data_IF_387661950503
#
_entry.id   IF_387661950503
#
_cell.length_a   1.000
_cell.length_b   1.000
_cell.length_c   1.000
_cell.angle_alpha   90.00
_cell.angle_beta   90.00
_cell.angle_gamma   90.00
#
_symmetry.space_group_name_H-M   'P 1'
#
loop_
_entity.id
_entity.type
_entity.pdbx_description
1 polymer ?
#
# COMPACT_ATOMS: atom_id res chain seq x y z
N UNK A 1 5.36 -69.03 -6.65
CA UNK A 1 5.50 -69.36 -5.64
C UNK A 1 6.03 -67.55 -4.82
N UNK A 2 5.29 -67.28 -3.48
CA UNK A 2 5.41 -66.20 -2.59
C UNK A 2 5.80 -64.74 -3.03
N UNK A 3 4.89 -63.80 -2.42
CA UNK A 3 3.81 -63.02 -1.39
C UNK A 3 5.02 -63.04 -0.75
N UNK A 4 5.97 -61.86 -0.98
CA UNK A 4 6.61 -61.58 0.32
C UNK A 4 7.02 -59.90 0.46
N UNK A 5 6.90 -59.03 -0.79
CA UNK A 5 6.80 -57.81 -1.08
C UNK A 5 5.60 -57.46 -0.27
N UNK A 6 5.08 -57.11 0.90
CA UNK A 6 4.30 -56.56 1.81
C UNK A 6 4.28 -56.54 3.03
N UNK A 7 5.83 -56.06 3.56
CA UNK A 7 5.91 -55.75 4.69
C UNK A 7 7.14 -55.13 4.70
N UNK A 8 7.90 -53.90 4.24
CA UNK A 8 8.63 -52.79 4.72
C UNK A 8 7.55 -51.17 4.39
N UNK A 9 6.74 -51.47 5.03
CA UNK A 9 5.85 -49.86 5.30
C UNK A 9 6.42 -50.02 7.21
N UNK A 10 6.73 -48.65 7.85
CA UNK A 10 6.72 -48.66 8.82
C UNK A 10 8.24 -48.40 9.83
N UNK A 11 9.51 -47.85 8.74
CA UNK A 11 10.27 -47.10 9.73
C UNK A 11 11.06 -46.11 8.68
N UNK A 12 10.22 -44.97 8.77
CA UNK A 12 10.82 -43.83 8.19
C UNK A 12 10.06 -42.31 8.05
N UNK A 13 9.07 -42.12 9.43
CA UNK A 13 8.43 -40.93 9.36
C UNK A 13 8.81 -40.35 10.76
N UNK A 14 9.52 -40.41 10.90
CA UNK A 14 10.51 -39.29 11.98
C UNK A 14 11.46 -38.74 11.84
N UNK A 15 12.14 -37.73 11.21
CA UNK A 15 13.29 -36.77 10.55
C UNK A 15 12.77 -35.36 9.96
N UNK A 16 11.88 -34.85 9.73
CA UNK A 16 11.48 -33.48 9.21
C UNK A 16 11.34 -33.09 9.83
N UNK A 17 11.30 -32.51 11.14
CA UNK A 17 10.63 -31.08 12.08
C UNK A 17 11.59 -30.38 12.11
N UNK A 18 12.68 -29.39 11.57
CA UNK A 18 13.61 -28.80 12.02
C UNK A 18 13.87 -27.74 10.80
N UNK A 19 13.21 -27.19 9.84
CA UNK A 19 12.93 -26.21 9.11
C UNK A 19 12.02 -24.90 9.56
N UNK A 20 12.37 -24.44 10.68
CA UNK A 20 11.31 -23.15 10.71
C UNK A 20 12.20 -22.28 10.16
N UNK A 21 11.53 -22.03 9.04
CA UNK A 21 12.04 -20.61 8.11
C UNK A 21 10.67 -19.77 8.49
N UNK A 22 10.50 -18.89 9.19
CA UNK A 22 9.69 -18.20 9.82
C UNK A 22 8.60 -17.62 8.72
N UNK A 23 7.27 -18.27 9.19
CA UNK A 23 6.04 -17.65 8.78
C UNK A 23 6.36 -16.85 9.30
N UNK A 24 6.01 -15.86 8.63
CA UNK A 24 5.41 -14.33 9.49
C UNK A 24 4.06 -14.92 9.21
N UNK A 25 3.48 -14.81 10.80
CA UNK A 25 2.09 -14.77 10.85
C UNK A 25 1.82 -13.34 10.72
N UNK A 26 0.38 -13.61 9.72
CA UNK A 26 -0.51 -12.30 9.42
C UNK A 26 -0.75 -11.70 10.23
N UNK A 27 -0.03 -10.44 10.18
CA UNK A 27 -0.22 -9.43 10.88
C UNK A 27 -1.53 -8.84 11.20
N UNK A 28 -2.48 -10.13 12.16
CA UNK A 28 -3.99 -9.71 12.52
C UNK A 28 -3.78 -8.04 12.90
N UNK A 29 -4.23 -7.01 12.49
CA UNK A 29 -4.58 -5.17 12.54
C UNK A 29 -4.78 -5.33 11.31
N UNK A 30 -6.16 -4.98 11.87
CA UNK A 30 -7.05 -3.82 10.54
C UNK A 30 -6.41 -2.73 10.01
N UNK A 31 -5.55 -2.12 10.92
CA UNK A 31 -4.91 -1.01 10.84
C UNK A 31 -3.86 -0.70 10.03
N UNK A 32 -3.73 0.13 9.11
CA UNK A 32 -2.13 0.48 8.23
C UNK A 32 -1.25 0.81 9.50
N UNK A 33 0.28 0.58 8.78
CA UNK A 33 1.22 1.10 9.81
C UNK A 33 1.37 2.24 9.78
N UNK A 34 1.41 3.18 10.80
CA UNK A 34 1.42 4.50 11.02
C UNK A 34 2.78 5.25 10.37
N UNK A 35 3.50 4.62 10.46
CA UNK A 35 4.72 5.06 9.31
C UNK A 35 4.80 4.53 8.01
N UNK A 36 3.98 3.87 7.68
CA UNK A 36 3.35 4.22 5.56
C UNK A 36 2.23 4.80 5.56
N UNK A 37 2.92 6.06 5.50
CA UNK A 37 1.94 7.53 5.42
C UNK A 37 1.19 6.99 3.96
N UNK A 38 1.20 6.36 2.88
CA UNK A 38 0.77 5.80 1.70
C UNK A 38 -0.23 5.04 2.11
N UNK A 39 0.12 4.42 2.97
CA UNK A 39 -1.35 2.97 3.82
C UNK A 39 -2.22 3.54 4.19
N UNK A 40 -1.98 4.65 5.48
CA UNK A 40 -2.97 5.56 5.89
C UNK A 40 -3.81 6.56 5.39
N UNK A 41 -3.36 6.98 4.34
CA UNK A 41 -3.73 8.07 3.38
C UNK A 41 -4.86 7.03 2.76
N UNK A 42 -4.32 5.81 2.05
CA UNK A 42 -5.18 5.15 1.16
C UNK A 42 -6.36 4.64 2.12
N UNK A 43 -6.27 4.11 3.16
CA UNK A 43 -6.95 3.58 3.98
C UNK A 43 -8.38 5.10 4.54
N UNK A 44 -7.29 6.21 4.83
CA UNK A 44 -8.29 7.83 4.89
C UNK A 44 -9.37 7.29 3.87
N UNK A 45 -8.66 7.44 2.67
CA UNK A 45 -9.80 7.71 1.69
C UNK A 45 -10.46 6.52 1.32
N UNK A 46 -10.45 5.41 1.63
CA UNK A 46 -11.52 3.90 1.27
C UNK A 46 -12.42 4.25 2.60
N UNK A 47 -11.95 4.06 3.39
CA UNK A 47 -12.74 3.59 4.78
C UNK A 47 -13.42 5.07 5.09
N UNK A 48 -13.14 6.11 5.50
CA UNK A 48 -13.84 7.28 6.25
C UNK A 48 -13.92 8.48 5.19
N UNK A 49 -13.25 8.55 4.05
CA UNK A 49 -13.84 9.20 2.94
C UNK A 49 -14.82 8.59 1.92
N UNK A 50 -14.71 7.50 2.01
CA UNK A 50 -15.48 6.63 1.38
C UNK A 50 -15.42 7.02 -0.58
N UNK A 51 -13.98 7.70 -0.79
CA UNK A 51 -13.83 7.43 -1.95
C UNK A 51 -13.24 6.32 -2.60
N UNK A 52 -13.55 5.58 -4.13
CA UNK A 52 -12.56 4.90 -4.72
C UNK A 52 -11.41 5.57 -4.96
N UNK A 53 -10.17 4.64 -4.17
CA UNK A 53 -8.74 4.79 -4.48
C UNK A 53 -8.03 3.68 -4.59
N UNK A 54 -7.34 3.74 -5.50
CA UNK A 54 -6.25 2.49 -5.30
C UNK A 54 -4.74 3.13 -5.30
N UNK A 55 -3.69 1.83 -5.12
CA UNK A 55 -2.53 2.39 -5.19
C UNK A 55 -2.30 2.56 -6.80
N UNK A 56 -0.98 3.05 -6.74
CA UNK A 56 -0.73 3.33 -7.75
C UNK A 56 0.99 3.24 -8.21
N UNK A 57 1.55 2.02 -8.54
CA UNK A 57 3.09 1.65 -8.39
C UNK A 57 3.20 1.83 -6.84
N UNK A 58 4.52 2.17 -6.44
CA UNK A 58 5.11 2.19 -5.07
C UNK A 58 4.42 3.30 -4.47
N UNK A 59 4.44 4.53 -5.19
CA UNK A 59 4.60 5.60 -4.54
C UNK A 59 3.23 6.67 -4.84
N UNK A 60 2.16 5.75 -5.39
CA UNK A 60 1.51 7.06 -5.48
C UNK A 60 -0.20 6.37 -5.34
N UNK A 61 -1.11 7.13 -4.96
CA UNK A 61 -2.37 6.90 -5.22
C UNK A 61 -3.75 6.99 -6.12
N UNK A 62 -4.21 6.58 -6.93
CA UNK A 62 -5.53 7.02 -8.42
C UNK A 62 -6.62 7.15 -7.40
N UNK A 63 -7.42 8.32 -7.56
CA UNK A 63 -8.52 8.68 -6.93
C UNK A 63 -9.42 8.92 -8.24
N UNK A 64 -10.85 7.88 -8.15
CA UNK A 64 -11.42 8.12 -8.91
C UNK A 64 -11.54 7.57 -10.75
N UNK A 65 -10.50 7.33 -10.75
CA UNK A 65 -10.36 6.26 -12.18
C UNK A 65 -8.71 7.26 -13.41
N UNK A 66 -8.60 7.11 -14.35
CA UNK A 66 -7.51 7.35 -14.86
C UNK A 66 -7.86 8.57 -15.34
N UNK A 67 -8.40 9.91 -14.53
CA UNK A 67 -8.36 11.57 -15.04
C UNK A 67 -8.82 11.67 -13.27
N UNK A 68 -9.08 11.46 -12.72
CA UNK A 68 -9.10 11.72 -11.44
C UNK A 68 -8.05 12.28 -10.43
N UNK A 69 -8.02 12.95 -9.43
CA UNK A 69 -7.05 13.14 -8.67
C UNK A 69 -6.09 12.15 -8.17
N UNK A 70 -4.47 12.50 -8.19
CA UNK A 70 -3.30 11.27 -8.24
C UNK A 70 -2.50 11.95 -6.50
N UNK A 71 -2.22 11.37 -5.74
CA UNK A 71 -1.55 11.61 -4.88
C UNK A 71 -0.41 10.68 -4.80
N UNK A 72 1.07 11.48 -4.49
CA UNK A 72 2.30 10.79 -4.84
C UNK A 72 3.62 11.15 -3.44
N UNK A 73 3.75 10.21 -2.84
CA UNK A 73 4.40 10.30 -1.66
C UNK A 73 5.95 10.09 -1.98
N UNK A 74 6.60 11.17 -1.13
CA UNK A 74 8.13 11.49 -0.64
C UNK A 74 8.71 10.89 0.68
N UNK A 75 9.95 10.88 0.61
CA UNK A 75 10.01 10.90 1.96
C UNK A 75 10.45 12.21 2.66
N UNK A 76 10.22 13.07 2.35
CA UNK A 76 10.16 14.09 3.23
C UNK A 76 9.41 15.41 2.28
N UNK A 77 9.26 16.81 3.08
CA UNK A 77 8.37 18.09 2.15
C UNK A 77 9.42 18.28 1.48
N UNK A 78 10.50 18.63 1.74
CA UNK A 78 11.77 18.97 0.95
C UNK A 78 11.82 18.29 -0.37
N UNK A 79 11.69 16.80 -0.29
CA UNK A 79 11.52 16.34 -1.26
C UNK A 79 10.60 16.26 -2.40
N UNK A 80 9.40 16.74 -1.96
CA UNK A 80 8.28 16.85 -2.59
C UNK A 80 8.12 18.41 -3.56
N UNK A 81 8.95 19.43 -2.42
CA UNK A 81 8.85 20.57 -2.94
C UNK A 81 9.53 20.68 -3.85
N UNK A 82 10.81 20.11 -4.40
CA UNK A 82 12.07 20.50 -5.03
C UNK A 82 10.98 19.58 -5.96
N UNK A 83 10.42 18.78 -6.23
CA UNK A 83 9.79 18.17 -7.78
C UNK A 83 8.96 19.40 -8.55
N UNK A 84 8.65 20.62 -7.61
CA UNK A 84 7.72 21.70 -7.53
C UNK A 84 8.77 23.39 -8.68
N UNK A 85 10.24 22.60 -7.69
CA UNK A 85 10.95 23.23 -8.36
C UNK A 85 11.52 23.55 -9.54
N UNK A 86 11.66 21.94 -9.89
CA UNK A 86 12.08 21.82 -11.04
C UNK A 86 11.12 21.29 -12.16
N UNK A 87 10.00 21.91 -11.98
CA UNK A 87 8.76 22.02 -12.60
C UNK A 87 8.22 20.92 -13.11
N UNK A 88 8.71 19.60 -12.17
CA UNK A 88 8.21 18.43 -12.52
C UNK A 88 6.70 17.76 -11.83
N UNK A 89 5.99 18.67 -11.25
CA UNK A 89 4.94 18.92 -10.52
C UNK A 89 4.04 19.85 -11.01
N UNK A 90 4.10 20.31 -11.66
CA UNK A 90 2.93 21.25 -12.11
C UNK A 90 1.39 21.53 -12.17
N UNK A 91 0.80 21.99 -11.36
CA UNK A 91 -0.59 21.78 -10.91
C UNK A 91 -0.98 20.63 -9.44
N UNK A 92 0.16 20.39 -9.07
CA UNK A 92 0.16 19.50 -7.83
C UNK A 92 0.16 20.91 -6.90
N UNK A 93 -0.25 20.64 -5.56
CA UNK A 93 -0.60 20.86 -4.43
C UNK A 93 0.58 19.96 -3.29
N UNK A 94 1.50 20.90 -2.65
CA UNK A 94 2.42 19.99 -1.95
C UNK A 94 1.74 20.13 -0.47
N UNK A 95 1.44 18.87 0.27
CA UNK A 95 0.46 18.54 1.71
C UNK A 95 1.70 17.98 2.47
N UNK A 96 2.30 18.49 3.26
CA UNK A 96 3.24 17.84 3.48
C UNK A 96 4.08 16.53 3.22
N UNK A 97 4.46 15.52 2.70
CA UNK A 97 5.48 15.07 1.90
C UNK A 97 4.60 14.38 0.42
N UNK A 98 3.33 14.76 0.21
CA UNK A 98 3.02 14.53 -0.62
C UNK A 98 2.83 15.46 -1.35
N UNK A 99 2.35 15.27 -2.74
CA UNK A 99 1.99 16.07 -3.74
C UNK A 99 0.37 15.50 -4.86
N UNK A 100 -0.45 16.25 -4.01
CA UNK A 100 -2.11 15.71 -4.55
C UNK A 100 -1.61 16.70 -5.98
N UNK A 101 -1.69 15.86 -6.94
CA UNK A 101 -2.42 16.80 -8.35
C UNK A 101 -3.96 16.33 -8.58
N UNK A 102 -4.24 17.33 -8.46
CA UNK A 102 -5.97 17.83 -8.64
C UNK A 102 -6.81 17.33 -10.19
N UNK A 103 -5.91 17.30 -11.34
CA UNK A 103 -7.04 16.73 -12.61
C UNK A 103 -8.49 16.86 -12.64
N UNK A 104 -9.25 15.96 -12.50
CA UNK A 104 -10.77 16.50 -12.98
C UNK A 104 -11.41 16.52 -11.49
N UNK A 105 -10.64 16.42 -10.19
CA UNK A 105 -11.13 16.28 -8.41
C UNK A 105 -12.37 17.26 -8.62
N UNK A 106 -13.25 17.27 -8.46
CA UNK A 106 -14.53 18.44 -7.65
C UNK A 106 -13.47 18.95 -6.18
N UNK A 107 -14.26 20.12 -6.07
CA UNK A 107 -13.49 20.99 -4.62
C UNK A 107 -14.39 19.65 -3.52
N UNK A 108 -15.25 19.52 -3.24
CA UNK A 108 -15.32 17.90 -2.48
C UNK A 108 -14.52 17.33 -2.39
N UNK A 109 -13.71 16.68 -3.40
CA UNK A 109 -13.04 15.59 -3.32
C UNK A 109 -11.88 15.99 -2.85
N UNK A 110 -11.64 17.13 -3.50
CA UNK A 110 -10.20 17.75 -3.27
C UNK A 110 -9.96 17.58 -1.92
N UNK A 111 -11.11 18.10 -0.76
CA UNK A 111 -11.12 18.90 0.53
C UNK A 111 -11.26 17.46 1.37
N UNK A 112 -11.65 16.22 1.05
CA UNK A 112 -11.42 15.16 1.47
C UNK A 112 -10.19 14.60 1.59
N UNK A 113 -10.03 14.42 0.51
CA UNK A 113 -8.16 13.78 0.08
C UNK A 113 -7.37 15.14 1.00
N UNK A 114 -7.39 16.29 1.07
CA UNK A 114 -6.40 17.01 1.86
C UNK A 114 -6.72 16.98 3.40
N UNK A 115 -7.83 16.49 4.10
CA UNK A 115 -7.91 16.33 5.40
C UNK A 115 -7.67 15.12 6.01
N UNK A 116 -7.26 14.09 4.56
CA UNK A 116 -6.85 12.35 4.68
C UNK A 116 -5.26 12.67 5.14
N UNK A 117 -4.59 13.73 4.21
CA UNK A 117 -2.95 14.01 4.82
C UNK A 117 -2.48 14.85 5.37
N UNK A 118 -3.73 15.34 5.98
CA UNK A 118 -2.85 16.25 7.48
C UNK A 118 -2.47 15.52 8.40
#
# INVERSE_FOLDING_TARGET
MQSRILTLLIVCALALAAGACGSKEPVTGDEPDPNDKRAVALDCFTNEAGLEAETLGDQSIQVGGPGGPRVEFFLSSGEAESQQFKGEAQGAEQVGAALLFVNDGSDEVLEALEDCLL
#
